data_IF_339671810573
#
_entry.id   IF_339671810573
#
_cell.length_a   1.000
_cell.length_b   1.000
_cell.length_c   1.000
_cell.angle_alpha   90.00
_cell.angle_beta   90.00
_cell.angle_gamma   90.00
#
_symmetry.space_group_name_H-M   'P 1'
#
loop_
_entity.id
_entity.type
_entity.pdbx_description
1 polymer ?
#
# COMPACT_ATOMS: atom_id res chain seq x y z
N UNK A 1 16.70 36.80 15.25
CA UNK A 1 16.25 37.23 14.29
C UNK A 1 14.50 36.68 14.48
N UNK A 2 13.25 37.20 15.28
CA UNK A 2 12.53 36.54 16.13
C UNK A 2 11.35 35.75 15.10
N UNK A 3 10.83 34.48 15.32
CA UNK A 3 9.85 34.06 14.34
C UNK A 3 8.54 34.54 15.48
N UNK A 4 7.38 35.31 15.33
CA UNK A 4 6.75 35.53 15.77
C UNK A 4 5.97 34.37 16.08
N UNK A 5 5.71 34.37 17.52
CA UNK A 5 4.91 33.52 18.42
C UNK A 5 3.27 32.66 17.59
N UNK A 6 2.72 33.81 17.03
CA UNK A 6 1.96 33.93 16.19
C UNK A 6 2.47 32.52 14.67
N UNK A 7 3.29 32.47 14.23
CA UNK A 7 3.42 31.84 13.10
C UNK A 7 3.76 30.10 13.96
N UNK A 8 4.24 30.29 15.14
CA UNK A 8 4.76 29.02 15.61
C UNK A 8 3.21 27.97 16.29
N UNK A 9 2.37 28.88 15.78
CA UNK A 9 0.81 28.20 16.29
C UNK A 9 -0.10 27.94 15.15
N UNK A 10 0.59 28.02 14.20
CA UNK A 10 -0.16 27.74 12.80
C UNK A 10 0.48 26.12 12.41
N UNK A 11 1.74 26.62 12.66
CA UNK A 11 2.79 24.91 12.63
C UNK A 11 2.24 23.81 13.36
N UNK A 12 1.86 24.04 14.63
CA UNK A 12 1.19 23.40 16.27
C UNK A 12 -0.24 22.87 15.65
N UNK A 13 -0.89 23.93 15.27
CA UNK A 13 -2.93 23.59 14.80
C UNK A 13 -2.25 22.75 13.32
N UNK A 14 -1.92 22.87 12.57
CA UNK A 14 -1.65 22.06 11.32
C UNK A 14 -1.38 20.48 11.26
N UNK A 15 -0.99 19.97 12.76
CA UNK A 15 -0.76 18.53 13.03
C UNK A 15 -1.43 18.23 13.72
N UNK A 16 -3.47 18.75 13.31
CA UNK A 16 -4.22 17.74 13.69
C UNK A 16 -4.48 16.69 12.38
N UNK A 17 -4.26 15.37 12.36
CA UNK A 17 -5.05 14.38 12.07
C UNK A 17 -5.20 14.40 10.39
N UNK A 18 -4.50 14.09 9.83
CA UNK A 18 -4.28 13.15 8.87
C UNK A 18 -4.26 11.80 9.58
N UNK A 19 -5.41 11.51 10.10
CA UNK A 19 -5.26 10.02 9.88
C UNK A 19 -5.29 9.49 8.87
N UNK A 20 -4.21 8.91 8.25
CA UNK A 20 -4.00 8.09 7.26
C UNK A 20 -5.12 7.13 7.88
N UNK A 21 -6.09 6.60 7.70
CA UNK A 21 -6.50 5.22 7.85
C UNK A 21 -5.68 4.20 6.95
N UNK A 22 -4.47 3.92 7.19
CA UNK A 22 -4.38 2.48 6.70
C UNK A 22 -5.11 1.01 7.32
N UNK A 23 -6.45 1.00 6.63
CA UNK A 23 -7.11 0.01 6.85
C UNK A 23 -6.06 -1.87 6.35
N UNK A 24 -4.94 -2.03 7.40
CA UNK A 24 -4.43 -3.21 7.35
C UNK A 24 -5.20 -4.42 6.85
N UNK A 25 -5.19 -4.77 5.88
CA UNK A 25 -6.28 -5.98 5.77
C UNK A 25 -5.64 -7.00 6.22
N UNK A 26 -5.84 -7.27 7.77
CA UNK A 26 -5.29 -8.52 8.61
C UNK A 26 -4.10 -8.78 7.55
N UNK A 27 -2.75 -8.51 8.27
CA UNK A 27 -1.11 -9.10 8.08
C UNK A 27 -1.01 -10.28 7.72
N UNK A 28 -1.88 -10.90 6.70
CA UNK A 28 -1.02 -12.15 6.40
C UNK A 28 -0.50 -12.36 5.05
N UNK A 29 0.72 -12.76 5.64
CA UNK A 29 1.65 -12.48 4.34
C UNK A 29 1.06 -13.70 2.86
N UNK A 30 0.88 -13.08 1.71
CA UNK A 30 -0.62 -14.10 0.94
C UNK A 30 0.63 -15.22 0.22
N UNK A 31 0.86 -16.18 0.26
CA UNK A 31 1.79 -17.05 -0.61
C UNK A 31 0.77 -17.53 -1.17
N UNK A 32 0.91 -17.32 -2.63
CA UNK A 32 0.31 -17.32 -4.16
C UNK A 32 0.64 -18.71 -4.37
N UNK A 33 -0.16 -20.58 -4.87
CA UNK A 33 0.51 -20.91 -5.97
C UNK A 33 0.33 -21.33 -6.99
N UNK A 34 -0.59 -20.30 -7.63
CA UNK A 34 -0.66 -19.51 -9.09
C UNK A 34 0.52 -19.20 -9.75
N UNK A 35 1.04 -19.90 -10.98
CA UNK A 35 2.09 -19.15 -11.26
C UNK A 35 1.67 -17.64 -12.20
N UNK A 36 0.39 -17.81 -12.55
CA UNK A 36 0.00 -16.24 -13.45
C UNK A 36 0.74 -15.02 -12.73
N UNK A 37 1.79 -14.41 -13.57
CA UNK A 37 1.66 -12.96 -13.18
C UNK A 37 1.28 -11.61 -14.04
N UNK A 38 1.67 -10.96 -13.33
CA UNK A 38 1.51 -9.31 -14.35
C UNK A 38 2.18 -8.32 -14.97
N UNK A 39 3.47 -8.72 -14.47
CA UNK A 39 4.43 -7.66 -14.20
C UNK A 39 4.86 -6.95 -15.25
N UNK A 40 4.82 -5.41 -15.15
CA UNK A 40 5.28 -4.57 -15.60
C UNK A 40 7.14 -4.90 -16.66
N UNK A 41 6.91 -4.51 -17.10
CA UNK A 41 8.19 -4.51 -18.44
C UNK A 41 10.09 -4.53 -17.38
N UNK A 42 10.37 -4.99 -16.90
CA UNK A 42 11.85 -4.94 -16.39
C UNK A 42 11.37 -5.67 -14.61
N UNK A 43 10.14 -5.69 -14.58
CA UNK A 43 9.25 -6.31 -13.23
C UNK A 43 9.25 -7.89 -12.91
N UNK A 44 9.60 -8.03 -11.31
CA UNK A 44 10.18 -7.70 -10.72
C UNK A 44 11.20 -7.03 -10.06
N UNK A 45 11.67 -5.73 -9.69
CA UNK A 45 12.95 -4.60 -9.36
C UNK A 45 13.83 -5.65 -8.47
N UNK A 46 14.95 -6.04 -9.29
CA UNK A 46 15.84 -6.59 -8.49
C UNK A 46 16.76 -5.59 -6.97
N UNK A 47 16.21 -4.14 -7.12
CA UNK A 47 16.23 -3.85 -5.74
C UNK A 47 16.25 -3.91 -4.42
N UNK A 48 17.66 -4.09 -2.86
CA UNK A 48 17.33 -4.68 -2.20
C UNK A 48 15.95 -4.09 -1.19
N UNK A 49 15.24 -2.80 -1.30
CA UNK A 49 14.54 -2.02 -0.78
C UNK A 49 12.98 -1.96 -1.86
N UNK A 50 12.64 -3.10 -2.71
CA UNK A 50 11.95 -3.70 -3.03
C UNK A 50 11.61 -5.03 -2.92
N UNK A 51 11.05 -5.03 -1.90
CA UNK A 51 10.56 -6.05 -0.89
C UNK A 51 8.64 -6.50 -1.18
N UNK A 52 7.96 -5.56 -1.97
CA UNK A 52 6.09 -5.44 -1.78
C UNK A 52 5.96 -5.53 -3.25
N UNK A 53 5.20 -5.94 -3.59
CA UNK A 53 4.19 -5.80 -4.64
C UNK A 53 2.92 -4.63 -5.17
N UNK A 54 2.98 -4.05 -5.25
CA UNK A 54 2.22 -3.13 -6.35
C UNK A 54 1.22 -2.62 -7.17
N UNK A 55 -0.03 -2.77 -7.13
CA UNK A 55 -0.55 -2.56 -8.77
C UNK A 55 -1.11 -0.73 -9.29
N UNK A 56 -0.29 -0.93 -10.51
CA UNK A 56 -0.26 -0.29 -11.19
C UNK A 56 -1.67 0.31 -11.61
N UNK A 57 -2.70 1.40 -11.01
CA UNK A 57 -3.88 1.74 -11.65
C UNK A 57 -3.74 2.39 -12.94
N UNK A 58 -2.95 3.00 -13.26
CA UNK A 58 -2.73 4.03 -14.33
C UNK A 58 -2.09 3.48 -15.73
N UNK A 59 -1.65 1.66 -15.60
CA UNK A 59 -1.46 0.90 -16.21
C UNK A 59 -2.87 0.29 -17.35
N UNK A 60 -2.65 0.31 -18.47
CA UNK A 60 -3.84 -0.50 -18.95
C UNK A 60 -4.52 -2.15 -18.74
N UNK A 61 -3.77 -2.62 -18.38
CA UNK A 61 -3.47 -3.87 -17.88
C UNK A 61 -3.65 -4.07 -16.60
N UNK A 62 -3.34 -2.58 -15.77
CA UNK A 62 -3.08 -2.87 -14.14
C UNK A 62 -1.70 -3.78 -13.95
N UNK A 63 -0.36 -3.20 -14.46
CA UNK A 63 0.53 -4.32 -13.92
C UNK A 63 1.23 -4.07 -12.61
N UNK A 64 2.15 -4.87 -12.56
CA UNK A 64 2.91 -4.83 -10.76
C UNK A 64 4.12 -4.52 -10.94
N UNK A 65 4.22 -3.73 -10.03
CA UNK A 65 5.67 -2.68 -9.82
C UNK A 65 5.87 -3.52 -8.31
N UNK A 66 7.16 -4.03 -8.58
CA UNK A 66 8.14 -3.81 -6.89
C UNK A 66 8.18 -2.70 -6.30
N UNK A 67 8.05 -2.49 -4.92
CA UNK A 67 8.33 -1.09 -4.17
C UNK A 67 8.44 -1.43 -3.25
N UNK A 68 8.92 -0.48 -2.07
CA UNK A 68 9.67 0.12 -1.00
C UNK A 68 8.37 -1.05 -0.06
N UNK A 69 8.07 -1.52 0.65
CA UNK A 69 6.94 -2.04 1.78
C UNK A 69 6.94 -0.96 2.41
N UNK A 70 7.55 -0.10 2.94
CA UNK A 70 7.01 1.07 4.27
C UNK A 70 6.66 2.31 3.32
N UNK A 71 6.26 2.91 1.87
CA UNK A 71 5.37 3.63 1.32
C UNK A 71 4.33 3.01 1.29
N UNK A 72 3.73 4.16 2.27
CA UNK A 72 2.21 4.43 2.13
C UNK A 72 1.03 4.49 1.04
N UNK A 73 1.24 3.06 0.37
CA UNK A 73 0.29 2.92 -0.91
C UNK A 73 -1.55 2.60 -0.42
N UNK A 74 -2.53 2.97 -0.87
CA UNK A 74 -3.73 2.22 -0.40
C UNK A 74 -3.41 0.99 -0.97
N UNK A 75 -4.04 -0.19 -0.01
CA UNK A 75 -4.01 -1.25 -0.52
C UNK A 75 -5.35 -1.94 -0.65
N UNK A 76 -5.08 -2.89 -1.12
CA UNK A 76 -6.56 -3.83 -1.26
C UNK A 76 -6.77 -5.02 -0.61
N UNK A 77 -8.40 -4.98 0.06
CA UNK A 77 -8.60 -6.15 0.77
C UNK A 77 -8.84 -7.27 -0.38
N UNK A 78 -8.78 -8.88 0.59
CA UNK A 78 -9.77 -9.82 -0.22
C UNK A 78 -10.34 -10.96 1.00
N UNK A 79 -10.90 -11.08 0.74
CA UNK A 79 -12.10 -12.23 1.77
C UNK A 79 -11.71 -13.48 1.51
N UNK A 80 -11.45 -14.47 1.63
CA UNK A 80 -11.62 -15.88 1.53
C UNK A 80 -12.95 -16.20 0.70
N UNK A 81 -13.05 -16.87 -0.34
CA UNK A 81 -13.89 -17.30 -1.12
C UNK A 81 -14.98 -18.63 -0.27
N UNK A 82 -16.16 -18.70 -0.72
CA UNK A 82 -17.09 -18.71 0.03
C UNK A 82 -16.64 -20.37 -0.39
N UNK A 83 -16.41 -20.30 -1.61
CA UNK A 83 -15.75 -22.00 -2.26
C UNK A 83 -14.59 -22.64 -1.49
N UNK A 84 -13.98 -21.89 -0.72
CA UNK A 84 -13.51 -22.76 -0.04
C UNK A 84 -13.77 -22.64 1.82
N UNK A 85 -15.08 -22.97 1.98
CA UNK A 85 -15.99 -22.69 3.17
C UNK A 85 -15.87 -21.86 4.60
N UNK A 86 -15.57 -20.41 3.45
CA UNK A 86 -15.99 -18.81 4.19
C UNK A 86 -17.12 -18.89 4.53
N UNK A 87 -17.80 -18.89 6.10
CA UNK A 87 -19.20 -18.91 6.13
C UNK A 87 -19.29 -17.17 6.26
N UNK A 88 -18.82 -16.44 6.05
CA UNK A 88 -19.29 -14.69 6.00
C UNK A 88 -19.21 -14.44 5.01
N UNK A 89 -19.41 -15.07 3.50
CA UNK A 89 -19.98 -14.40 2.97
C UNK A 89 -21.31 -14.43 2.22
#
# INVERSE_FOLDING_TARGET
>A
MAIPLRSLLLLLLGLHSASAFGFSCNELKYFSTNPYTNWDVDEPSTADVAKCAYVDKDTPNLAWGAGNCQIGFPYMCQYAPCSVGNKDC
#
